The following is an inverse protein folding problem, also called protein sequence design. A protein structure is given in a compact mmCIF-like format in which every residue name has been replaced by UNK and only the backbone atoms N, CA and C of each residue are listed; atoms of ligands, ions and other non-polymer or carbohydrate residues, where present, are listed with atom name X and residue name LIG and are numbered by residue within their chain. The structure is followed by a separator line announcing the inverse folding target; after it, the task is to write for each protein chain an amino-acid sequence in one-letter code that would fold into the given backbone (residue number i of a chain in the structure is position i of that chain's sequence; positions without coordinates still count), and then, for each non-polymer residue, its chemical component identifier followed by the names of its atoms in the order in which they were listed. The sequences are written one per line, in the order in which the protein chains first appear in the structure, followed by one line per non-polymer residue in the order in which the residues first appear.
data_IF_507994847281
#
_entry.id   IF_507994847281
#
_cell.length_a   1.000
_cell.length_b   1.000
_cell.length_c   1.000
_cell.angle_alpha   90.00
_cell.angle_beta   90.00
_cell.angle_gamma   90.00
#
_symmetry.space_group_name_H-M   'P 1'
#
loop_
_entity.id
_entity.type
_entity.pdbx_description
1 polymer ?
#
# COMPACT_ATOMS: atom_id res chain seq x y z
N UNK A 1 11.20 19.04 -5.73
CA UNK A 1 11.36 18.53 -4.46
C UNK A 1 11.39 18.83 -3.12
N UNK A 2 11.51 19.46 -2.58
CA UNK A 2 10.92 19.95 -1.28
C UNK A 2 9.36 20.82 -1.46
N UNK A 3 8.73 20.47 -2.12
CA UNK A 3 7.48 21.00 -2.05
C UNK A 3 6.75 20.14 -1.52
N UNK A 4 6.88 18.70 -2.12
CA UNK A 4 6.02 18.02 -1.58
C UNK A 4 5.71 17.44 -0.34
N UNK A 5 7.14 17.72 0.80
CA UNK A 5 6.86 18.03 1.91
C UNK A 5 6.10 18.34 3.14
N UNK A 6 5.53 19.43 2.26
CA UNK A 6 4.55 20.34 2.64
C UNK A 6 3.14 19.88 2.56
N UNK A 7 2.99 18.70 1.47
CA UNK A 7 1.70 18.31 1.04
C UNK A 7 0.60 18.08 2.11
N UNK A 8 1.41 16.90 3.04
CA UNK A 8 0.82 16.13 4.29
C UNK A 8 0.22 17.15 5.09
N UNK A 9 1.17 17.96 5.69
CA UNK A 9 0.94 19.42 6.48
C UNK A 9 -0.18 20.03 5.86
N UNK A 10 -0.15 20.32 4.65
CA UNK A 10 -1.00 21.49 4.22
C UNK A 10 -2.26 20.87 3.87
N UNK A 11 -2.53 19.24 3.93
CA UNK A 11 -3.54 18.43 3.58
C UNK A 11 -4.79 18.49 4.89
N UNK A 12 -3.99 18.80 5.71
CA UNK A 12 -4.72 19.35 7.30
C UNK A 12 -5.14 20.58 7.52
N UNK A 13 -5.28 21.70 6.30
CA UNK A 13 -5.82 22.94 6.38
C UNK A 13 -7.48 23.08 6.98
N UNK A 14 -8.23 22.14 7.00
CA UNK A 14 -9.44 22.29 7.23
C UNK A 14 -10.03 21.97 8.74
N UNK A 15 -8.89 21.01 9.68
CA UNK A 15 -9.05 20.99 10.47
C UNK A 15 -8.22 22.21 11.55
N UNK A 16 -6.69 22.56 10.80
CA UNK A 16 -6.53 23.90 11.04
C UNK A 16 -7.62 25.44 11.27
N UNK A 17 -7.65 25.69 10.28
CA UNK A 17 -8.84 26.78 10.15
C UNK A 17 -10.23 26.37 10.86
N UNK A 18 -10.75 25.21 11.43
CA UNK A 18 -11.65 25.09 12.00
C UNK A 18 -11.00 24.53 13.81
N UNK A 19 -10.04 24.90 14.17
CA UNK A 19 -9.07 24.76 15.41
C UNK A 19 -9.93 25.36 16.60
N UNK A 20 -10.63 26.03 17.07
CA UNK A 20 -11.93 27.09 18.00
C UNK A 20 -12.73 25.70 18.36
N UNK A 21 -13.78 25.36 17.00
CA UNK A 21 -14.78 24.92 17.04
C UNK A 21 -14.03 23.53 17.33
N UNK A 22 -13.34 22.90 16.58
CA UNK A 22 -12.78 21.71 17.19
C UNK A 22 -12.43 21.50 18.86
N UNK A 23 -11.79 22.06 19.43
CA UNK A 23 -11.18 22.48 20.94
C UNK A 23 -12.76 22.84 22.01
N UNK A 24 -13.49 23.45 21.60
CA UNK A 24 -14.20 24.27 22.40
C UNK A 24 -15.36 23.57 22.43
N UNK A 25 -15.98 23.01 21.26
CA UNK A 25 -17.41 22.90 20.74
C UNK A 25 -17.57 21.77 20.20
N UNK A 26 -17.35 20.81 19.41
CA UNK A 26 -17.16 19.77 18.91
C UNK A 26 -15.80 19.01 18.35
N UNK A 27 -15.50 18.33 18.92
CA UNK A 27 -14.55 17.54 18.95
C UNK A 27 -14.53 16.27 18.13
N UNK A 28 -15.78 16.30 17.75
CA UNK A 28 -15.95 14.97 16.58
C UNK A 28 -16.14 15.63 15.77
N UNK A 29 -15.64 17.09 15.27
CA UNK A 29 -16.14 17.38 13.42
C UNK A 29 -15.42 17.11 12.79
N UNK A 30 -16.00 17.09 11.25
CA UNK A 30 -14.77 15.98 10.30
C UNK A 30 -14.84 14.74 10.81
N UNK A 31 -15.00 13.92 12.01
CA UNK A 31 -14.82 12.54 12.19
C UNK A 31 -15.90 11.55 12.36
N UNK A 32 -16.93 12.45 13.14
CA UNK A 32 -18.23 11.41 13.36
C UNK A 32 -19.63 12.26 12.90
N UNK A 33 -21.25 11.87 12.00
CA UNK A 33 -21.84 12.26 11.76
C UNK A 33 -21.75 13.17 11.00
N UNK A 34 -20.66 14.20 10.59
CA UNK A 34 -20.43 14.95 9.84
C UNK A 34 -18.97 15.21 9.00
N UNK A 35 -18.30 13.87 9.35
CA UNK A 35 -16.52 13.53 8.85
C UNK A 35 -16.46 13.22 7.34
N UNK A 36 -18.33 13.14 6.71
CA UNK A 36 -18.01 13.08 5.31
C UNK A 36 -18.82 13.95 4.51
N UNK A 37 -18.68 14.98 3.44
CA UNK A 37 -19.91 15.77 2.86
C UNK A 37 -20.44 14.80 2.01
N UNK A 38 -21.65 15.39 1.03
CA UNK A 38 -21.91 14.46 0.34
C UNK A 38 -22.09 13.50 -0.60
N UNK A 39 -20.71 13.54 -0.96
CA UNK A 39 -19.83 12.21 -2.17
C UNK A 39 -18.83 11.58 -1.29
N UNK A 40 -19.34 11.11 0.55
CA UNK A 40 -18.87 10.69 0.99
C UNK A 40 -17.17 10.84 0.97
N UNK A 41 -16.76 12.06 0.73
CA UNK A 41 -15.13 12.23 1.34
C UNK A 41 -15.25 13.01 2.20
N UNK A 42 -13.99 12.63 3.01
CA UNK A 42 -13.37 12.88 4.18
C UNK A 42 -13.26 14.86 4.06
N UNK A 43 -13.93 15.27 5.47
CA UNK A 43 -14.23 17.21 5.38
C UNK A 43 -12.43 17.56 6.41
N UNK A 44 -12.02 16.43 7.07
CA UNK A 44 -11.31 17.09 7.73
C UNK A 44 -10.13 16.80 6.98
N UNK A 45 -9.98 16.44 5.65
CA UNK A 45 -8.50 16.11 5.26
C UNK A 45 -8.96 16.88 3.78
N UNK A 46 -7.98 16.91 2.75
CA UNK A 46 -7.71 17.10 1.67
C UNK A 46 -7.06 15.90 1.45
N UNK A 47 -7.71 15.01 1.43
CA UNK A 47 -7.64 13.22 0.57
C UNK A 47 -6.15 12.91 -0.70
N UNK A 48 -6.75 13.71 -1.49
CA UNK A 48 -5.99 13.67 -2.81
C UNK A 48 -4.43 14.20 -2.60
N UNK A 49 -4.08 15.75 -1.56
CA UNK A 49 -3.36 15.85 -1.46
C UNK A 49 -2.23 15.21 -0.51
N UNK A 50 -2.94 14.97 0.44
CA UNK A 50 -2.74 14.11 1.19
C UNK A 50 -2.14 12.71 0.78
N UNK A 51 -2.76 11.95 -0.33
CA UNK A 51 -2.07 10.71 -0.71
C UNK A 51 -1.19 10.69 -1.58
N UNK A 52 -0.94 11.69 -2.16
CA UNK A 52 -0.04 12.56 -2.87
C UNK A 52 1.08 12.72 -2.50
N UNK A 53 1.09 13.90 -1.21
CA UNK A 53 2.22 14.05 -0.49
C UNK A 53 3.14 12.72 0.35
N UNK A 54 2.09 11.67 0.83
CA UNK A 54 2.78 10.63 1.68
C UNK A 54 3.91 9.71 0.55
N UNK A 55 2.71 9.72 -0.71
CA UNK A 55 2.84 8.62 -1.21
C UNK A 55 4.57 8.87 -1.62
N UNK A 56 4.66 10.63 -2.04
CA UNK A 56 6.14 11.00 -2.29
C UNK A 56 7.28 10.68 -1.57
N UNK A 57 6.91 11.11 0.12
CA UNK A 57 7.76 10.92 1.07
C UNK A 57 7.92 9.14 1.29
N UNK A 58 7.43 7.87 0.88
CA UNK A 58 7.49 7.02 0.84
C UNK A 58 8.36 6.29 0.36
N UNK A 59 8.65 7.11 -0.98
CA UNK A 59 9.61 6.36 -2.39
C UNK A 59 10.73 6.26 -1.53
N UNK A 60 11.43 6.91 -0.42
CA UNK A 60 12.63 7.02 0.04
C UNK A 60 12.70 5.78 0.71
N UNK A 61 11.76 5.49 1.31
CA UNK A 61 11.41 4.69 2.69
C UNK A 61 11.81 3.31 1.91
N UNK A 62 11.18 3.11 0.83
CA UNK A 62 11.20 1.85 0.10
C UNK A 62 12.48 1.25 -0.39
N UNK A 63 13.35 2.53 -0.78
CA UNK A 63 14.86 1.85 -1.25
C UNK A 63 15.37 1.43 0.07
N UNK A 64 15.16 1.85 1.42
CA UNK A 64 15.73 0.56 2.62
C UNK A 64 14.98 -0.44 2.70
N UNK A 65 13.69 -0.39 2.35
CA UNK A 65 12.90 -1.93 2.75
C UNK A 65 13.36 -2.79 1.55
N UNK A 66 13.69 -2.25 0.43
CA UNK A 66 13.93 -3.35 -0.94
C UNK A 66 15.04 -3.36 -0.62
N UNK A 67 16.09 -3.00 0.28
CA UNK A 67 17.67 -3.47 0.57
C UNK A 67 16.98 -4.93 1.64
N UNK A 68 16.82 -5.01 2.32
CA UNK A 68 15.78 -6.21 3.14
C UNK A 68 15.40 -7.22 2.55
N UNK A 69 14.89 -7.27 1.23
CA UNK A 69 14.69 -8.00 0.54
C UNK A 69 15.77 -9.26 0.35
N UNK A 70 16.44 -8.20 -0.28
CA UNK A 70 18.46 -9.11 -0.56
C UNK A 70 18.39 -10.17 0.06
N UNK A 71 18.24 -10.17 1.65
CA UNK A 71 18.60 -10.91 2.09
C UNK A 71 17.52 -12.58 2.50
N UNK A 72 16.77 -11.76 2.07
CA UNK A 72 15.53 -12.93 1.82
C UNK A 72 15.58 -14.05 0.81
N UNK A 73 15.91 -13.39 -0.59
CA UNK A 73 16.27 -13.85 -2.16
C UNK A 73 17.48 -14.20 -2.49
N UNK A 74 18.76 -14.15 -1.04
CA UNK A 74 20.26 -14.33 -1.47
C UNK A 74 20.36 -15.68 -1.67
N UNK A 75 19.85 -16.97 -1.08
CA UNK A 75 20.10 -18.45 -0.86
C UNK A 75 19.51 -18.92 -2.50
N UNK A 76 20.30 -20.18 -2.86
CA UNK A 76 20.40 -20.88 -3.57
C UNK A 76 19.57 -21.73 -3.48
N UNK A 77 18.79 -22.06 -2.78
CA UNK A 77 17.46 -22.56 -2.16
C UNK A 77 16.14 -21.70 -2.86
N UNK A 78 15.83 -22.03 -3.78
CA UNK A 78 14.71 -21.02 -4.05
C UNK A 78 13.14 -22.07 -3.44
N UNK A 79 13.11 -23.36 -3.45
CA UNK A 79 12.12 -23.91 -3.06
C UNK A 79 11.89 -23.37 -1.39
N UNK A 80 12.69 -23.38 -0.40
CA UNK A 80 12.29 -22.78 0.56
C UNK A 80 11.95 -20.84 0.87
N UNK A 81 12.51 -20.51 -0.24
CA UNK A 81 12.04 -18.94 -0.52
C UNK A 81 10.72 -19.19 -0.58
N UNK A 82 9.87 -17.49 -0.25
CA UNK A 82 8.71 -17.21 -0.35
C UNK A 82 7.90 -17.32 -2.01
N UNK A 83 7.20 -17.75 -2.24
CA UNK A 83 6.59 -17.83 -3.31
C UNK A 83 5.36 -16.39 -3.57
N UNK A 84 5.27 -16.14 -2.42
CA UNK A 84 4.17 -14.38 -2.23
C UNK A 84 4.84 -13.65 -1.18
N UNK A 85 4.53 -12.62 -1.90
CA UNK A 85 4.82 -11.29 -1.07
C UNK A 85 3.37 -10.39 -0.72
N UNK A 86 3.18 -10.17 0.22
CA UNK A 86 1.39 -10.01 0.62
C UNK A 86 1.81 -8.16 1.47
N UNK A 87 0.89 -7.33 0.39
CA UNK A 87 1.20 -6.05 1.10
C UNK A 87 -0.17 -5.70 1.03
N UNK A 88 -0.42 -5.16 2.72
CA UNK A 88 -1.45 -4.89 3.23
C UNK A 88 -1.97 -3.30 3.46
N UNK A 89 -2.96 -2.82 2.89
CA UNK A 89 -2.68 -1.19 2.49
C UNK A 89 -1.77 -0.46 1.31
N UNK A 90 -2.09 -1.88 0.37
CA UNK A 90 -1.35 -1.82 -0.98
C UNK A 90 -1.34 -0.48 -1.56
N UNK A 91 -2.47 0.62 -1.79
CA UNK A 91 -2.30 1.54 -2.18
C UNK A 91 -2.86 1.31 -3.62
N UNK A 92 -1.07 2.12 -4.72
CA UNK A 92 -1.23 2.35 -5.96
C UNK A 92 -0.50 0.98 -6.13
N UNK A 93 -0.16 -0.09 -5.38
CA UNK A 93 0.66 -1.00 -5.61
C UNK A 93 2.44 -0.67 -6.19
N UNK A 94 2.87 0.47 -6.11
CA UNK A 94 4.24 0.61 -6.29
C UNK A 94 4.89 0.24 -5.45
N UNK A 95 5.33 -0.23 -4.30
CA UNK A 95 6.05 -0.74 -3.28
C UNK A 95 6.18 -2.45 -3.63
N UNK A 96 4.84 -3.22 -4.22
CA UNK A 96 4.98 -4.51 -4.30
C UNK A 96 5.58 -4.41 -5.93
N UNK A 97 5.12 -3.94 -7.10
CA UNK A 97 5.95 -3.68 -8.25
C UNK A 97 7.65 -3.42 -8.04
N UNK A 98 7.95 -2.50 -7.19
CA UNK A 98 9.56 -2.05 -6.76
C UNK A 98 10.26 -3.55 -6.22
N UNK A 99 9.50 -3.99 -5.28
CA UNK A 99 9.91 -5.08 -4.70
C UNK A 99 10.07 -6.32 -5.84
N UNK A 100 9.23 -6.57 -6.78
CA UNK A 100 9.52 -7.59 -8.05
C UNK A 100 10.25 -7.29 -8.77
N UNK A 101 9.77 -6.26 -9.38
CA UNK A 101 11.47 -5.91 -10.04
C UNK A 101 12.82 -5.80 -9.03
N UNK A 102 13.06 -5.41 -8.42
CA UNK A 102 14.06 -5.84 -8.03
C UNK A 102 15.09 -7.63 -7.56
N UNK A 103 13.55 -7.94 -7.01
CA UNK A 103 13.82 -9.43 -6.86
C UNK A 103 14.48 -10.03 -8.07
N UNK A 104 13.47 -9.72 -9.58
CA UNK A 104 14.13 -9.97 -10.88
C UNK A 104 14.72 -9.73 -11.31
N UNK A 105 15.63 -8.32 -11.24
CA UNK A 105 17.14 -7.91 -11.18
C UNK A 105 17.88 -8.20 -10.86
N UNK A 106 18.03 -8.19 -9.24
CA UNK A 106 19.22 -8.00 -8.34
C UNK A 106 18.97 -8.99 -7.40
N UNK A 107 18.38 -10.41 -7.59
CA UNK A 107 18.74 -11.29 -6.95
C UNK A 107 19.00 -12.93 -7.19
N UNK A 108 19.74 -13.86 -7.11
CA UNK A 108 19.37 -14.82 -7.97
C UNK A 108 18.18 -15.64 -8.03
N UNK A 109 17.31 -15.55 -7.05
CA UNK A 109 16.02 -16.04 -7.27
C UNK A 109 15.12 -15.33 -9.16
N UNK A 110 15.60 -13.90 -9.28
CA UNK A 110 15.04 -13.27 -10.54
C UNK A 110 15.55 -14.27 -11.87
N UNK A 111 16.52 -15.17 -12.20
CA UNK A 111 16.97 -15.85 -12.61
C UNK A 111 16.10 -17.53 -12.81
N UNK A 112 15.63 -18.05 -11.92
CA UNK A 112 14.81 -18.68 -11.43
C UNK A 112 13.17 -18.72 -11.37
N UNK A 113 12.66 -17.61 -12.00
CA UNK A 113 11.14 -17.13 -11.97
C UNK A 113 10.21 -17.91 -12.76
N UNK A 114 10.94 -18.39 -13.78
CA UNK A 114 10.32 -19.84 -14.53
C UNK A 114 9.64 -20.71 -13.69
N UNK A 115 10.70 -21.81 -13.09
CA UNK A 115 10.71 -22.85 -11.98
C UNK A 115 10.17 -22.51 -11.05
N UNK A 116 10.28 -21.58 -10.33
CA UNK A 116 9.82 -20.42 -8.80
C UNK A 116 9.20 -19.65 -8.66
N UNK A 117 8.07 -19.62 -9.44
CA UNK A 117 7.51 -18.24 -9.68
C UNK A 117 7.51 -17.07 -7.92
N UNK A 118 7.41 -15.90 -8.34
CA UNK A 118 6.90 -15.42 -7.00
C UNK A 118 5.77 -13.98 -7.41
N UNK A 119 4.84 -14.10 -6.73
CA UNK A 119 3.56 -13.67 -6.97
C UNK A 119 3.08 -12.21 -6.18
N UNK A 120 3.19 -11.33 -6.45
CA UNK A 120 2.85 -10.19 -5.54
C UNK A 120 1.39 -10.00 -5.62
N UNK A 121 0.44 -9.56 -3.91
CA UNK A 121 -0.53 -10.04 -3.36
C UNK A 121 -0.54 -8.89 -2.61
N UNK A 122 -1.60 -7.75 -3.60
CA UNK A 122 -2.11 -6.49 -3.22
C UNK A 122 -3.32 -6.31 -2.03
N UNK A 123 -3.63 -6.15 -0.95
CA UNK A 123 -4.72 -6.38 0.17
C UNK A 123 -4.87 -5.45 0.33
N UNK A 124 -6.34 -4.58 0.37
CA UNK A 124 -6.36 -3.53 0.34
C UNK A 124 -8.06 -3.01 0.58
N UNK A 125 -8.43 -1.85 1.62
CA UNK A 125 -10.20 -2.34 1.89
C UNK A 125 -10.54 -1.52 1.22
N UNK A 126 -9.75 -0.03 0.68
CA UNK A 126 -10.40 0.27 -0.56
C UNK A 126 -10.65 -0.13 -1.86
N UNK A 127 -11.93 0.24 -2.99
CA UNK A 127 -11.66 -0.08 -3.96
C UNK A 127 -10.82 0.29 -4.55
N UNK A 128 -10.75 1.43 -4.97
CA UNK A 128 -10.35 2.33 -5.61
C UNK A 128 -8.89 2.44 -5.68
N UNK A 129 -8.09 1.66 -4.30
CA UNK A 129 -7.16 1.38 -4.69
C UNK A 129 -6.52 -0.34 -5.07
N UNK A 130 -7.75 -0.86 -4.61
CA UNK A 130 -7.70 -2.42 -5.52
C UNK A 130 -7.14 -2.14 -7.20
N UNK A 131 -8.16 -1.17 -7.37
CA UNK A 131 -8.25 -1.09 -8.83
C UNK A 131 -7.15 -0.60 -9.82
N UNK A 132 -6.61 0.37 -8.84
CA UNK A 132 -5.48 1.35 -9.13
C UNK A 132 -3.90 0.12 -9.11
N UNK A 133 -3.60 -0.76 -8.06
CA UNK A 133 -2.87 -1.66 -8.02
C UNK A 133 -3.09 -2.34 -8.94
N UNK A 134 -3.92 -3.17 -9.36
CA UNK A 134 -4.41 -4.14 -10.59
C UNK A 134 -4.02 -3.51 -11.39
N UNK A 135 -4.24 -2.06 -11.88
CA UNK A 135 -3.95 -1.24 -13.23
C UNK A 135 -2.34 -1.10 -13.27
N UNK A 136 -1.76 -1.02 -12.26
CA UNK A 136 -0.60 -0.56 -12.12
C UNK A 136 0.49 -2.06 -12.45
N UNK A 137 0.22 -2.95 -11.51
CA UNK A 137 0.66 -4.32 -11.52
C UNK A 137 0.82 -4.79 -12.87
N UNK A 138 -0.27 -5.08 -13.72
CA UNK A 138 -0.86 -5.57 -15.07
C UNK A 138 -0.04 -4.77 -16.14
N UNK A 139 -0.07 -3.40 -15.73
CA UNK A 139 0.31 -2.61 -17.01
C UNK A 139 2.01 -2.58 -17.19
N UNK A 140 2.34 -3.47 -15.61
CA UNK A 140 4.10 -3.87 -15.66
C UNK A 140 4.53 -5.25 -15.68
N UNK A 141 3.45 -5.67 -15.94
CA UNK A 141 3.64 -7.63 -16.26
C UNK A 141 3.87 -8.03 -14.93
N UNK A 142 3.52 -7.46 -14.01
CA UNK A 142 4.14 -8.37 -12.76
C UNK A 142 3.04 -9.17 -12.15
N UNK A 143 3.39 -11.01 -11.96
CA UNK A 143 2.44 -11.83 -11.32
C UNK A 143 1.76 -11.33 -10.22
N UNK A 144 0.72 -10.96 -10.30
CA UNK A 144 -0.18 -10.94 -8.97
C UNK A 144 -1.76 -11.36 -8.71
N UNK A 145 -1.90 -10.94 -7.48
CA UNK A 145 -3.43 -11.08 -7.36
C UNK A 145 -4.09 -9.97 -6.69
N UNK A 146 -4.77 -9.66 -6.55
CA UNK A 146 -5.38 -8.09 -6.00
C UNK A 146 -6.75 -8.68 -5.21
N UNK A 147 -6.99 -8.34 -3.70
CA UNK A 147 -7.79 -9.10 -2.31
C UNK A 147 -8.18 -7.90 -1.82
N UNK A 148 -9.69 -8.25 -1.76
CA UNK A 148 -10.40 -7.35 -0.39
C UNK A 148 -9.34 -7.69 1.27
N UNK A 149 -9.33 -6.54 2.29
CA UNK A 149 -8.96 -6.70 3.31
C UNK A 149 -8.93 -5.52 3.84
N UNK A 150 -8.99 -5.81 5.05
CA UNK A 150 -9.18 -4.41 6.15
C UNK A 150 -7.89 -4.92 7.28
N UNK A 151 -7.49 -3.68 7.16
CA UNK A 151 -5.81 -4.44 8.28
C UNK A 151 -6.22 -4.34 9.43
N UNK A 152 -7.40 -3.97 10.05
CA UNK A 152 -7.70 -4.40 11.57
C UNK A 152 -8.53 -6.23 11.75
N UNK A 153 -8.23 -6.39 10.52
CA UNK A 153 -8.95 -7.64 10.90
C UNK A 153 -8.24 -8.64 10.22
N UNK A 154 -6.81 -9.21 10.63
CA UNK A 154 -5.98 -10.05 9.88
C UNK A 154 -6.52 -11.24 9.74
N UNK A 155 -7.79 -11.89 10.40
CA UNK A 155 -8.02 -13.31 10.57
C UNK A 155 -8.71 -13.25 9.23
N UNK A 156 -9.77 -12.65 8.77
CA UNK A 156 -10.06 -12.40 7.51
C UNK A 156 -9.42 -12.56 6.30
N UNK A 157 -8.27 -11.63 6.16
CA UNK A 157 -7.26 -11.30 5.42
C UNK A 157 -6.55 -12.36 5.42
N UNK A 158 -6.44 -13.30 6.05
CA UNK A 158 -5.81 -14.88 6.28
C UNK A 158 -6.42 -16.08 5.65
N UNK A 159 -8.19 -15.94 6.26
CA UNK A 159 -9.14 -16.82 5.34
C UNK A 159 -8.69 -16.30 3.87
N UNK A 160 -8.85 -15.49 3.95
CA UNK A 160 -9.05 -15.03 1.85
C UNK A 160 -7.78 -14.94 1.23
N UNK A 161 -6.62 -15.25 2.00
CA UNK A 161 -5.46 -15.78 1.27
C UNK A 161 -5.39 -17.11 0.88
N UNK A 162 -5.99 -18.00 2.15
CA UNK A 162 -6.11 -19.34 1.50
C UNK A 162 -6.98 -19.82 0.89
N UNK A 163 -7.98 -19.21 0.87
CA UNK A 163 -9.10 -19.25 -0.12
C UNK A 163 -8.62 -18.96 -1.52
N UNK A 164 -7.83 -18.01 -1.69
CA UNK A 164 -6.83 -18.32 -3.20
C UNK A 164 -5.42 -18.45 -3.34
N UNK A 165 -5.69 -19.91 -2.64
CA UNK A 165 -4.28 -20.41 -3.09
C UNK A 165 -2.93 -19.87 -2.76
N UNK A 166 -2.99 -18.86 -1.88
CA UNK A 166 -2.07 -18.20 -1.24
C UNK A 166 -1.42 -18.75 -0.01
N UNK A 167 -1.12 -19.80 0.19
CA UNK A 167 -0.34 -20.50 1.54
C UNK A 167 0.18 -19.87 2.04
N UNK A 168 0.42 -19.53 3.52
CA UNK A 168 0.76 -18.50 4.41
C UNK A 168 2.50 -19.29 5.04
#
# INVERSE_FOLDING_TARGET
QRCYSYYVPTSYAPPLDRYHSILFENPGWGFAGAGRDSQEQEVHVHRTLNVVGSGAQHQTLFTDLVRLIDSVFAGGDFASQPAFIVDTGCGDGRLLRRIYEHVKSNTPRGKALAEHPLTMVGVDFNKDSRVATELNLSRHAVPHLVLFGDVGKPADIMETLGRNGVDP
#
